data_IF_200241095745
#
_entry.id   IF_200241095745
#
_cell.length_a   1.000
_cell.length_b   1.000
_cell.length_c   1.000
_cell.angle_alpha   90.00
_cell.angle_beta   90.00
_cell.angle_gamma   90.00
#
_symmetry.space_group_name_H-M   'P 1'
#
loop_
_entity.id
_entity.type
_entity.pdbx_description
1 polymer ?
#
# COMPACT_ATOMS: atom_id res chain seq x y z
N UNK A 1 -15.85 17.15 23.41
CA UNK A 1 -15.28 17.96 22.60
C UNK A 1 -15.71 16.80 21.54
N UNK A 2 -15.88 18.04 20.12
CA UNK A 2 -16.07 17.49 18.82
C UNK A 2 -15.33 16.39 18.62
N UNK A 3 -15.31 15.04 18.48
CA UNK A 3 -14.46 13.67 17.80
C UNK A 3 -13.71 14.57 16.74
N UNK A 4 -12.37 14.60 16.08
CA UNK A 4 -12.00 14.24 14.87
C UNK A 4 -12.09 13.39 14.18
N UNK A 5 -12.99 13.59 12.61
CA UNK A 5 -13.28 12.37 11.97
C UNK A 5 -12.41 11.92 10.72
N UNK A 6 -11.47 11.15 10.88
CA UNK A 6 -10.55 10.93 10.13
C UNK A 6 -11.05 9.62 9.38
N UNK A 7 -10.78 9.80 7.47
CA UNK A 7 -11.20 8.93 6.89
C UNK A 7 -9.93 8.00 5.95
N UNK A 8 -9.80 7.22 6.02
CA UNK A 8 -8.98 6.03 4.91
C UNK A 8 -9.34 6.02 3.55
N UNK A 9 -8.68 6.11 2.79
CA UNK A 9 -8.95 5.86 1.34
C UNK A 9 -7.67 4.80 0.91
N UNK A 10 -8.14 3.69 0.75
CA UNK A 10 -7.42 2.83 -0.28
C UNK A 10 -7.88 1.96 -1.24
N UNK A 11 -7.30 1.25 -2.04
CA UNK A 11 -7.87 -0.07 -2.96
C UNK A 11 -7.25 -0.92 -3.06
N UNK A 12 -6.00 -1.21 -2.80
CA UNK A 12 -4.92 -2.27 -3.13
C UNK A 12 -5.00 -2.94 -2.13
N UNK A 13 -4.07 -4.07 -2.52
CA UNK A 13 -3.79 -4.71 -1.21
C UNK A 13 -2.46 -4.49 -0.25
N UNK A 14 -1.77 -4.33 -1.13
CA UNK A 14 -0.32 -3.22 -0.67
C UNK A 14 -0.69 -2.19 0.20
N UNK A 15 -1.53 -1.27 -0.17
CA UNK A 15 -2.33 -0.39 0.61
C UNK A 15 -3.12 -1.06 2.09
N UNK A 16 -3.77 -1.47 1.99
CA UNK A 16 -4.33 -2.05 2.61
C UNK A 16 -3.62 -2.68 4.10
N UNK A 17 -2.87 -3.69 3.75
CA UNK A 17 -1.65 -4.04 4.51
C UNK A 17 -0.97 -2.77 5.58
N UNK A 18 -0.58 -1.86 4.80
CA UNK A 18 -0.18 -0.50 5.61
C UNK A 18 -1.29 0.26 6.31
N UNK A 19 -2.35 0.24 5.71
CA UNK A 19 -3.39 0.91 6.24
C UNK A 19 -4.15 0.41 7.30
N UNK A 20 -3.93 -0.77 7.47
CA UNK A 20 -4.81 -1.67 8.96
C UNK A 20 -4.33 -1.36 10.13
N UNK A 21 -2.79 -1.52 10.13
CA UNK A 21 -2.22 -0.77 11.68
C UNK A 21 -2.89 0.22 12.19
N UNK A 22 -2.84 1.23 11.17
CA UNK A 22 -3.05 2.94 11.39
C UNK A 22 -5.00 2.95 11.45
N UNK A 23 -5.36 2.27 11.20
CA UNK A 23 -7.28 2.22 11.27
C UNK A 23 -7.35 1.75 12.38
N UNK A 24 -6.33 0.49 12.70
CA UNK A 24 -6.55 -0.16 14.06
C UNK A 24 -6.46 1.13 14.80
N UNK A 25 -4.64 1.47 15.11
CA UNK A 25 -4.70 2.71 16.10
C UNK A 25 -5.32 3.96 16.06
N UNK A 26 -6.24 4.24 15.14
CA UNK A 26 -7.57 5.24 14.85
C UNK A 26 -8.48 5.10 15.72
N UNK A 27 -8.39 3.88 15.52
CA UNK A 27 -10.31 2.94 16.24
C UNK A 27 -9.98 2.97 17.96
N UNK A 28 -8.68 3.18 18.87
CA UNK A 28 -7.67 3.28 19.60
C UNK A 28 -7.55 4.36 20.76
N UNK A 29 -8.01 5.47 19.74
CA UNK A 29 -7.72 6.90 20.43
C UNK A 29 -9.00 7.62 20.32
N UNK A 30 -8.95 8.01 21.87
CA UNK A 30 -10.41 8.57 22.32
C UNK A 30 -10.01 9.82 21.74
N UNK A 31 -11.24 10.62 21.07
CA UNK A 31 -11.19 11.87 20.60
C UNK A 31 -11.12 11.94 18.69
N UNK A 32 -10.85 10.60 18.13
CA UNK A 32 -10.56 10.28 16.79
C UNK A 32 -11.80 9.35 16.23
N UNK A 33 -12.66 9.94 15.28
CA UNK A 33 -13.63 9.14 14.72
C UNK A 33 -13.18 8.64 13.42
N UNK A 34 -12.66 7.12 13.43
CA UNK A 34 -12.14 6.67 12.13
C UNK A 34 -13.38 5.93 10.99
N UNK A 35 -12.99 6.55 10.14
CA UNK A 35 -13.92 6.02 8.82
C UNK A 35 -13.22 5.22 7.77
N UNK A 36 -13.19 4.14 7.25
CA UNK A 36 -12.33 3.09 6.31
C UNK A 36 -13.18 3.50 5.04
N UNK A 37 -12.80 3.82 3.85
CA UNK A 37 -13.05 3.73 2.63
C UNK A 37 -12.31 2.84 1.82
N UNK A 38 -12.63 1.97 0.81
CA UNK A 38 -12.09 1.03 -0.10
C UNK A 38 -12.53 1.59 -1.48
N UNK A 39 -12.03 1.67 -2.30
CA UNK A 39 -12.30 1.50 -3.66
C UNK A 39 -12.14 0.42 -4.41
N UNK A 40 -11.63 -0.76 -4.03
CA UNK A 40 -11.53 -1.93 -4.53
C UNK A 40 -11.75 -2.10 -5.42
N UNK A 41 -10.14 -1.50 -6.11
CA UNK A 41 -9.36 -1.43 -7.28
C UNK A 41 -9.10 -3.26 -7.79
N UNK A 42 -8.84 -3.78 -6.89
CA UNK A 42 -8.19 -5.47 -6.71
C UNK A 42 -9.06 -5.99 -5.59
N UNK A 43 -10.18 -6.86 -6.03
CA UNK A 43 -11.58 -6.98 -4.90
C UNK A 43 -10.78 -8.16 -4.73
N UNK A 44 -10.72 -9.53 -4.89
CA UNK A 44 -10.30 -10.60 -4.08
C UNK A 44 -9.53 -10.73 -3.37
N UNK A 45 -8.20 -9.55 -3.85
CA UNK A 45 -6.66 -9.78 -3.13
C UNK A 45 -7.34 -8.51 -1.85
N UNK A 46 -7.90 -7.92 -1.87
CA UNK A 46 -8.64 -6.85 -1.11
C UNK A 46 -8.90 -7.12 0.11
N UNK A 47 -9.97 -7.99 -0.42
CA UNK A 47 -10.87 -8.63 0.63
C UNK A 47 -10.31 -9.72 1.29
N UNK A 48 -9.64 -10.70 1.14
CA UNK A 48 -8.47 -11.49 2.03
C UNK A 48 -7.50 -10.81 3.27
N UNK A 49 -7.11 -9.38 2.88
CA UNK A 49 -6.26 -8.41 3.33
C UNK A 49 -7.64 -7.93 4.47
N UNK A 50 -8.69 -7.63 4.22
CA UNK A 50 -9.75 -7.09 5.14
C UNK A 50 -9.92 -8.02 6.43
N UNK A 51 -10.20 -9.54 6.00
CA UNK A 51 -11.01 -10.43 6.97
C UNK A 51 -9.79 -10.91 7.79
N UNK A 52 -7.88 -10.71 7.50
CA UNK A 52 -7.01 -11.11 8.12
C UNK A 52 -6.83 -10.23 9.50
N UNK A 53 -6.98 -8.64 9.05
CA UNK A 53 -7.12 -7.80 9.60
C UNK A 53 -8.37 -7.36 10.24
N UNK A 54 -9.64 -7.70 10.40
CA UNK A 54 -10.58 -7.61 10.73
C UNK A 54 -11.20 -6.44 10.36
N UNK A 55 -10.78 -5.85 9.21
CA UNK A 55 -11.17 -4.50 9.02
C UNK A 55 -12.69 -4.36 7.94
N UNK A 56 -13.44 -3.96 8.60
CA UNK A 56 -14.76 -3.07 7.75
C UNK A 56 -15.02 -1.96 7.12
N UNK A 57 -14.88 -2.45 6.46
CA UNK A 57 -14.82 -0.65 5.32
C UNK A 57 -16.35 -0.04 5.64
N UNK A 58 -16.54 1.19 6.14
CA UNK A 58 -17.80 1.98 6.05
C UNK A 58 -18.32 1.93 4.92
N UNK A 59 -17.29 2.54 3.52
CA UNK A 59 -17.65 2.73 2.53
C UNK A 59 -16.84 1.84 1.47
N UNK A 60 -17.54 1.53 0.28
CA UNK A 60 -17.19 0.80 -0.80
C UNK A 60 -17.52 0.53 -2.11
N UNK A 61 -16.39 1.56 -2.62
CA UNK A 61 -16.96 2.15 -4.31
C UNK A 61 -17.03 1.14 -5.01
N UNK A 62 -16.61 -0.15 -4.52
CA UNK A 62 -16.27 -1.30 -5.70
C UNK A 62 -15.75 -1.23 -7.11
N UNK A 63 -15.16 -0.11 -7.51
CA UNK A 63 -14.59 0.31 -8.74
C UNK A 63 -14.29 -0.80 -9.70
N UNK A 64 -14.10 -1.90 -9.37
CA UNK A 64 -12.88 -3.55 -10.46
C UNK A 64 -14.23 -3.25 -11.44
N UNK A 65 -13.71 -3.23 -12.58
CA UNK A 65 -13.94 -3.88 -13.89
C UNK A 65 -12.77 -4.53 -14.75
N UNK A 66 -13.11 -6.06 -15.54
CA UNK A 66 -12.01 -6.09 -16.80
C UNK A 66 -12.04 -5.22 -17.49
N UNK A 67 -10.16 -5.04 -17.84
CA UNK A 67 -9.81 -4.07 -18.71
C UNK A 67 -9.59 -2.97 -18.31
N UNK A 68 -9.91 -1.96 -17.14
CA UNK A 68 -9.92 -1.10 -16.65
C UNK A 68 -8.47 -0.25 -17.33
N UNK A 69 -8.41 0.64 -17.53
CA UNK A 69 -7.15 1.64 -18.10
C UNK A 69 -7.32 2.76 -16.77
N UNK A 70 -6.01 3.48 -16.82
CA UNK A 70 -5.69 4.38 -15.87
C UNK A 70 -6.69 5.33 -15.34
N UNK A 71 -7.00 5.87 -16.71
CA UNK A 71 -8.27 6.79 -16.77
C UNK A 71 -9.32 6.82 -16.25
N UNK A 72 -10.17 5.09 -16.52
CA UNK A 72 -11.52 4.82 -15.91
C UNK A 72 -11.22 4.39 -14.56
N UNK A 73 -10.28 4.27 -13.73
CA UNK A 73 -9.80 4.02 -12.65
C UNK A 73 -10.01 5.10 -11.61
N UNK A 74 -9.00 6.28 -12.33
CA UNK A 74 -9.04 7.93 -11.73
C UNK A 74 -10.17 8.80 -11.70
N UNK A 75 -11.46 7.96 -13.03
CA UNK A 75 -12.11 8.50 -13.07
C UNK A 75 -13.33 8.48 -12.50
N UNK A 76 -13.49 6.71 -11.86
CA UNK A 76 -14.60 6.00 -11.15
C UNK A 76 -14.32 6.40 -9.40
N UNK A 77 -13.25 6.36 -9.54
CA UNK A 77 -12.67 6.85 -7.69
C UNK A 77 -12.44 8.47 -7.87
N UNK A 78 -12.68 9.38 -8.02
CA UNK A 78 -12.74 10.30 -8.33
C UNK A 78 -14.29 10.89 -7.80
N UNK A 79 -15.31 10.09 -9.02
CA UNK A 79 -16.16 10.52 -9.13
C UNK A 79 -17.33 9.99 -8.03
N UNK A 80 -16.80 8.74 -7.26
CA UNK A 80 -17.62 7.54 -6.34
C UNK A 80 -16.76 8.36 -4.89
N UNK A 81 -15.80 8.96 -4.67
CA UNK A 81 -15.39 10.22 -3.51
C UNK A 81 -16.53 10.98 -3.45
N UNK A 82 -16.96 11.68 -4.49
CA UNK A 82 -17.87 12.96 -4.22
C UNK A 82 -18.61 12.61 -3.49
N UNK A 83 -19.74 11.57 -3.53
CA UNK A 83 -21.08 11.63 -2.87
C UNK A 83 -20.42 10.55 -1.21
N UNK A 84 -19.63 9.75 -1.22
CA UNK A 84 -18.62 9.51 0.17
C UNK A 84 -18.03 10.80 1.36
N UNK A 85 -17.54 11.75 0.66
CA UNK A 85 -17.39 13.11 1.31
C UNK A 85 -18.55 14.15 1.64
N UNK A 86 -18.99 14.07 0.73
CA UNK A 86 -20.66 14.62 1.01
C UNK A 86 -21.36 14.06 2.47
N UNK A 87 -21.32 12.71 2.43
CA UNK A 87 -22.12 12.40 3.43
C UNK A 87 -21.36 11.94 4.98
N UNK A 88 -20.28 11.77 4.35
CA UNK A 88 -19.41 11.04 5.90
C UNK A 88 -18.34 12.88 6.42
N UNK A 89 -18.56 13.72 5.70
CA UNK A 89 -17.70 14.91 5.82
C UNK A 89 -16.52 15.00 6.99
N UNK A 90 -15.22 14.03 6.40
CA UNK A 90 -14.21 13.73 7.28
C UNK A 90 -13.77 15.09 7.73
N UNK A 91 -12.84 15.29 8.59
CA UNK A 91 -11.78 16.44 9.07
C UNK A 91 -10.84 16.57 8.65
N UNK A 92 -10.19 14.90 7.74
CA UNK A 92 -8.44 14.99 7.33
C UNK A 92 -9.02 13.61 6.73
N UNK A 93 -8.54 13.51 5.85
CA UNK A 93 -8.55 12.43 4.69
C UNK A 93 -7.20 11.80 4.31
N UNK A 94 -6.60 10.55 5.05
CA UNK A 94 -5.44 10.00 4.98
C UNK A 94 -5.58 8.83 3.51
N UNK A 95 -4.47 9.22 2.30
CA UNK A 95 -4.10 8.09 1.81
C UNK A 95 -2.74 7.91 1.57
N UNK A 96 -3.07 6.66 0.94
CA UNK A 96 -1.16 5.88 0.59
C UNK A 96 -0.97 5.32 -0.11
N UNK A 97 0.69 6.00 0.15
CA UNK A 97 1.43 5.84 -1.20
C UNK A 97 1.66 6.07 -2.49
N UNK A 98 1.12 5.22 -3.75
CA UNK A 98 1.26 6.26 -4.77
C UNK A 98 0.25 5.36 -5.87
N UNK A 99 -0.61 4.99 -5.73
CA UNK A 99 -1.71 4.24 -6.55
C UNK A 99 -2.68 4.95 -7.21
N UNK A 100 -3.45 5.03 -8.35
CA UNK A 100 -4.61 5.88 -9.28
C UNK A 100 -5.47 6.09 -7.89
N UNK A 101 -5.97 5.08 -6.57
CA UNK A 101 -6.83 5.52 -5.69
C UNK A 101 -6.43 6.76 -4.96
N UNK A 102 -4.67 6.95 -4.59
CA UNK A 102 -4.29 7.52 -3.84
C UNK A 102 -4.60 8.68 -4.39
N UNK A 103 -3.94 9.21 -5.43
CA UNK A 103 -4.26 10.35 -6.22
C UNK A 103 -5.54 10.69 -6.43
N UNK A 104 -5.85 10.31 -6.99
CA UNK A 104 -7.74 10.23 -6.88
C UNK A 104 -8.59 10.95 -5.48
N UNK A 105 -8.12 10.03 -4.72
CA UNK A 105 -8.93 10.44 -3.19
C UNK A 105 -8.25 11.47 -2.60
N UNK A 106 -6.74 11.72 -2.53
CA UNK A 106 -6.21 13.19 -2.57
C UNK A 106 -6.88 14.33 -3.05
N UNK A 107 -6.99 14.28 -4.56
CA UNK A 107 -7.78 15.28 -5.37
C UNK A 107 -9.21 15.16 -5.28
N UNK A 108 -9.72 14.53 -4.78
CA UNK A 108 -11.34 14.67 -4.57
C UNK A 108 -11.57 15.09 -3.12
N UNK A 109 -10.47 14.44 -1.76
CA UNK A 109 -10.41 15.86 -0.89
C UNK A 109 -10.53 17.03 -0.92
N UNK A 110 -8.91 17.56 -1.77
CA UNK A 110 -8.43 18.29 -1.79
C UNK A 110 -10.12 19.38 -2.87
N UNK A 111 -10.63 18.94 -3.36
CA UNK A 111 -12.28 19.25 -3.84
C UNK A 111 -13.10 19.95 -3.17
N UNK A 112 -13.30 19.22 -2.23
CA UNK A 112 -14.35 19.26 -0.90
C UNK A 112 -13.88 19.78 0.50
N UNK A 113 -12.38 20.96 -0.10
CA UNK A 113 -11.31 21.68 0.88
C UNK A 113 -11.19 20.85 2.36
N UNK A 114 -10.91 19.48 2.06
CA UNK A 114 -10.89 18.50 2.85
C UNK A 114 -9.18 18.44 3.11
N UNK A 115 -8.90 18.60 4.54
CA UNK A 115 -7.42 18.50 4.52
C UNK A 115 -6.34 16.70 4.28
N UNK A 116 -5.57 17.20 3.79
CA UNK A 116 -4.62 15.42 3.40
C UNK A 116 -3.67 15.06 4.08
N UNK A 117 -3.50 13.84 4.27
CA UNK A 117 -2.00 13.50 4.94
C UNK A 117 -1.83 12.23 3.74
N UNK A 118 -0.94 11.81 3.46
CA UNK A 118 0.03 11.70 2.45
C UNK A 118 1.21 10.55 3.50
N UNK A 119 0.58 9.27 3.80
CA UNK A 119 0.64 8.23 4.63
C UNK A 119 1.95 7.43 3.39
N UNK A 120 3.28 7.40 3.73
CA UNK A 120 4.70 6.78 3.14
C UNK A 120 4.82 7.63 1.92
N UNK A 121 4.76 9.11 2.32
CA UNK A 121 5.51 10.28 1.74
C UNK A 121 6.74 10.11 1.63
N UNK A 122 7.16 11.25 0.47
CA UNK A 122 8.68 11.19 0.00
C UNK A 122 8.97 10.39 -1.24
N UNK A 123 8.98 9.02 -1.24
CA UNK A 123 9.54 7.97 -2.05
C UNK A 123 9.73 8.62 -3.33
N UNK A 124 10.73 9.05 -4.24
CA UNK A 124 11.32 9.23 -5.22
C UNK A 124 12.10 8.15 -5.89
N UNK A 125 12.01 8.47 -7.45
CA UNK A 125 12.96 7.63 -8.18
C UNK A 125 13.93 8.52 -9.49
N UNK A 126 13.18 9.75 -9.00
CA UNK A 126 13.37 11.09 -10.04
C UNK A 126 13.20 10.72 -11.43
N UNK A 127 12.50 9.66 -12.06
CA UNK A 127 11.85 9.19 -13.33
C UNK A 127 10.64 8.94 -13.24
N UNK A 128 9.98 10.06 -13.92
CA UNK A 128 8.25 10.14 -13.82
C UNK A 128 7.98 8.67 -14.60
N UNK A 129 8.58 8.22 -15.03
CA UNK A 129 8.24 6.93 -15.85
C UNK A 129 8.43 5.83 -15.60
N UNK A 130 9.16 5.74 -14.13
CA UNK A 130 9.74 4.74 -13.47
C UNK A 130 9.38 4.88 -12.01
N UNK A 131 8.85 4.20 -11.36
CA UNK A 131 7.59 3.14 -12.15
C UNK A 131 6.58 4.32 -12.60
N UNK A 132 5.77 3.37 -13.33
CA UNK A 132 4.46 4.25 -14.11
C UNK A 132 3.40 3.46 -13.73
N UNK A 133 2.26 4.44 -13.19
CA UNK A 133 1.76 5.97 -13.05
C UNK A 133 2.61 6.30 -11.65
N UNK A 134 3.41 5.61 -10.86
CA UNK A 134 3.45 5.86 -9.32
C UNK A 134 4.28 6.87 -8.73
N UNK A 135 5.41 7.04 -10.10
CA UNK A 135 6.15 8.39 -9.61
C UNK A 135 5.41 9.68 -9.68
N UNK A 136 4.49 9.87 -10.31
CA UNK A 136 4.12 11.21 -10.58
C UNK A 136 2.47 11.13 -9.84
N UNK A 137 2.24 10.18 -9.32
CA UNK A 137 1.18 9.86 -8.43
C UNK A 137 1.72 10.17 -7.49
N UNK A 138 2.98 10.09 -6.60
CA UNK A 138 3.13 10.01 -5.11
C UNK A 138 3.60 11.70 -5.33
N UNK A 139 4.26 12.21 -6.71
CA UNK A 139 4.82 13.82 -6.61
C UNK A 139 3.51 14.61 -6.52
N UNK A 140 2.31 14.67 -7.22
CA UNK A 140 0.93 15.05 -7.22
C UNK A 140 0.41 15.03 -5.62
N UNK A 141 -0.26 13.88 -5.33
CA UNK A 141 -0.24 13.72 -4.05
C UNK A 141 0.56 14.36 -3.08
N UNK A 142 2.46 14.98 -2.95
CA UNK A 142 2.63 15.52 -2.43
C UNK A 142 2.12 17.34 -2.31
N UNK A 143 2.03 17.64 -3.59
CA UNK A 143 1.61 18.75 -3.53
C UNK A 143 0.17 19.39 -3.12
N UNK A 144 -0.71 18.19 -3.27
CA UNK A 144 -1.94 18.32 -2.50
C UNK A 144 -2.05 18.32 -0.87
N UNK A 145 -1.46 17.39 -0.38
CA UNK A 145 -1.14 17.19 0.93
C UNK A 145 -0.99 17.93 1.60
N UNK A 146 -1.57 18.56 2.96
CA UNK A 146 -1.24 18.74 4.25
C UNK A 146 -0.25 18.38 5.23
N UNK A 147 -0.11 17.01 5.27
CA UNK A 147 0.47 16.24 6.29
C UNK A 147 1.41 15.07 5.60
N UNK A 148 2.60 15.07 5.92
CA UNK A 148 3.52 13.87 5.20
C UNK A 148 4.07 13.08 6.24
N UNK A 149 3.58 11.87 6.19
CA UNK A 149 4.28 10.59 6.56
C UNK A 149 5.03 10.50 6.00
N UNK A 150 6.32 10.69 6.41
CA UNK A 150 7.56 9.70 5.41
C UNK A 150 8.36 8.56 6.43
N UNK A 151 8.53 7.48 5.73
CA UNK A 151 9.39 6.23 5.99
C UNK A 151 10.45 6.30 6.53
N UNK A 152 10.97 7.57 5.68
CA UNK A 152 12.42 7.57 6.48
C UNK A 152 12.97 8.83 6.29
N UNK A 153 14.21 9.32 6.90
CA UNK A 153 15.14 10.90 6.76
C UNK A 153 14.89 10.76 5.69
N UNK A 154 15.58 9.93 4.22
CA UNK A 154 15.73 10.01 3.07
C UNK A 154 14.25 10.55 2.25
N UNK A 155 13.41 9.92 2.77
CA UNK A 155 12.02 10.30 1.92
C UNK A 155 11.57 12.00 2.28
N UNK A 156 11.70 12.34 3.67
CA UNK A 156 12.05 13.93 4.02
C UNK A 156 12.78 14.93 3.32
N UNK A 157 13.88 14.29 3.36
CA UNK A 157 14.60 14.88 2.28
C UNK A 157 14.37 15.40 1.06
N UNK A 158 13.40 14.19 0.53
CA UNK A 158 13.14 14.37 -0.94
C UNK A 158 11.79 15.46 -0.95
N UNK A 159 11.13 15.55 -0.11
CA UNK A 159 10.01 16.40 0.18
C UNK A 159 10.91 18.08 0.33
N UNK A 160 11.82 17.53 1.31
CA UNK A 160 12.44 19.35 1.73
C UNK A 160 13.34 19.77 0.01
N UNK A 161 13.84 18.92 -0.92
CA UNK A 161 14.30 19.84 -1.55
C UNK A 161 13.09 20.24 -2.93
N UNK A 162 12.25 19.35 -3.00
CA UNK A 162 10.71 19.92 -3.29
C UNK A 162 10.02 20.90 -2.94
N UNK A 163 10.62 21.67 -1.74
CA UNK A 163 10.21 22.83 -1.17
C UNK A 163 9.01 22.22 0.07
N UNK A 164 8.79 21.16 -0.25
CA UNK A 164 7.63 20.96 0.84
C UNK A 164 8.71 20.67 2.14
N UNK A 165 8.47 21.86 3.25
CA UNK A 165 9.12 21.82 4.35
C UNK A 165 7.54 21.35 5.83
N UNK A 166 6.69 21.88 6.03
CA UNK A 166 5.82 21.91 6.53
C UNK A 166 5.20 20.71 6.81
N UNK A 167 4.37 20.02 7.72
CA UNK A 167 3.83 19.17 8.22
C UNK A 167 4.29 17.87 8.09
N UNK A 168 6.08 17.65 7.79
CA UNK A 168 6.30 16.66 7.35
C UNK A 168 6.69 16.32 8.88
N UNK A 169 6.56 14.27 8.59
CA UNK A 169 7.02 13.56 9.66
C UNK A 169 7.65 12.40 9.16
N UNK A 170 8.43 12.33 10.04
CA UNK A 170 9.30 10.73 10.27
C UNK A 170 8.76 9.95 11.02
N UNK A 171 8.35 8.93 10.53
CA UNK A 171 6.93 7.72 11.38
C UNK A 171 7.46 6.21 11.33
N UNK A 172 7.98 6.33 9.87
CA UNK A 172 8.29 4.22 9.62
C UNK A 172 7.46 4.29 9.24
N UNK A 173 7.35 2.63 8.72
CA UNK A 173 6.58 2.24 7.77
C UNK A 173 5.74 1.02 8.55
N UNK A 174 4.61 1.48 8.07
CA UNK A 174 3.44 0.81 8.90
C UNK A 174 3.40 -0.73 8.10
N UNK A 175 4.29 -0.79 7.57
CA UNK A 175 4.18 -3.04 6.82
C UNK A 175 5.09 -3.60 8.30
N UNK A 176 5.99 -3.06 8.91
CA UNK A 176 6.63 -3.51 9.81
C UNK A 176 5.12 -3.88 11.44
N UNK A 177 4.71 -2.50 11.45
CA UNK A 177 3.57 -2.93 12.47
C UNK A 177 2.88 -4.18 12.01
N UNK A 178 2.11 -3.79 10.47
CA UNK A 178 1.64 -4.89 10.17
C UNK A 178 2.02 -6.34 10.00
N UNK A 179 2.97 -6.63 9.98
CA UNK A 179 4.28 -7.82 10.04
C UNK A 179 3.40 -8.41 11.74
N UNK A 180 4.26 -7.71 12.66
CA UNK A 180 3.99 -7.80 14.25
C UNK A 180 2.75 -8.16 14.41
N UNK A 181 1.26 -7.79 13.50
CA UNK A 181 0.40 -7.89 13.92
C UNK A 181 -0.09 -9.72 13.40
N UNK A 182 0.68 -9.82 12.23
CA UNK A 182 0.20 -11.06 11.26
C UNK A 182 1.40 -12.13 11.28
N UNK A 183 2.25 -12.21 12.66
CA UNK A 183 2.89 -13.40 12.59
C UNK A 183 2.38 -14.19 14.09
N UNK A 184 2.84 -15.06 13.82
CA UNK A 184 2.26 -16.37 14.63
C UNK A 184 3.10 -17.08 15.21
N UNK A 185 3.31 -17.45 16.30
CA UNK A 185 4.15 -18.80 16.74
C UNK A 185 3.30 -20.08 16.94
N UNK A 186 4.58 -21.05 16.12
CA UNK A 186 4.03 -22.25 16.23
C UNK A 186 2.68 -22.49 14.70
N UNK A 187 2.92 -21.62 14.08
CA UNK A 187 2.03 -21.95 12.41
C UNK A 187 2.06 -22.61 11.94
N UNK A 188 1.38 -23.64 11.81
CA UNK A 188 1.46 -24.54 10.81
C UNK A 188 0.57 -24.36 9.41
N UNK A 189 1.40 -24.17 8.30
CA UNK A 189 0.98 -24.88 6.70
C UNK A 189 0.27 -25.20 6.62
N UNK A 190 -0.94 -24.80 5.52
CA UNK A 190 -1.61 -25.73 4.44
C UNK A 190 -0.76 -26.46 4.27
N UNK A 191 0.13 -26.15 3.33
CA UNK A 191 0.76 -27.29 2.29
C UNK A 191 1.77 -27.85 3.05
N UNK A 192 1.83 -29.27 3.47
CA UNK A 192 2.78 -30.35 4.10
C UNK A 192 4.10 -29.59 3.75
N UNK A 193 4.68 -30.05 2.51
CA UNK A 193 5.70 -29.39 2.13
C UNK A 193 6.54 -27.95 2.89
N UNK A 194 5.50 -26.83 3.66
CA UNK A 194 6.28 -26.30 4.27
C UNK A 194 6.22 -26.59 5.43
N UNK A 195 5.73 -27.27 5.85
CA UNK A 195 5.60 -28.00 7.37
C UNK A 195 6.69 -29.12 7.65
N UNK A 196 7.32 -29.93 6.49
CA UNK A 196 8.14 -30.50 6.57
C UNK A 196 9.90 -30.43 6.80
N UNK A 197 9.88 -28.71 6.26
CA UNK A 197 11.16 -27.87 5.82
C UNK A 197 12.05 -28.05 7.38
N UNK A 198 13.23 -27.97 7.49
CA UNK A 198 14.05 -27.66 8.67
C UNK A 198 14.38 -26.56 8.95
N UNK A 199 13.35 -25.69 9.79
CA UNK A 199 13.54 -24.40 10.28
C UNK A 199 14.55 -24.09 11.29
N UNK A 200 15.23 -25.75 11.24
CA UNK A 200 16.26 -25.53 12.69
C UNK A 200 17.60 -25.54 12.49
N UNK A 201 18.13 -26.18 11.29
CA UNK A 201 19.17 -26.54 10.94
C UNK A 201 19.88 -25.30 9.78
N UNK A 202 19.04 -24.73 9.08
CA UNK A 202 19.06 -24.56 8.00
C UNK A 202 18.77 -22.51 8.17
N UNK A 203 19.50 -21.74 7.31
CA UNK A 203 18.69 -20.69 7.34
C UNK A 203 17.80 -20.36 6.11
N UNK A 204 16.40 -19.92 5.67
CA UNK A 204 15.86 -20.13 4.46
C UNK A 204 15.96 -18.92 4.23
N UNK A 205 15.85 -18.38 2.88
CA UNK A 205 15.93 -17.14 2.14
C UNK A 205 14.42 -17.34 1.44
N UNK A 206 13.65 -16.17 2.13
CA UNK A 206 12.58 -16.25 0.70
C UNK A 206 12.57 -15.08 -0.10
N UNK A 207 12.99 -15.70 -2.11
CA UNK A 207 12.58 -14.39 -2.40
C UNK A 207 11.49 -14.48 -3.17
N UNK A 208 11.04 -13.06 -3.43
CA UNK A 208 10.24 -12.57 -4.37
C UNK A 208 10.22 -11.79 -5.35
N UNK A 209 9.64 -11.69 -6.42
CA UNK A 209 10.24 -11.27 -7.81
C UNK A 209 9.11 -11.36 -8.65
N UNK A 210 8.66 -10.36 -8.83
CA UNK A 210 7.18 -10.16 -9.64
C UNK A 210 6.84 -8.41 -10.38
N UNK A 211 7.86 -7.97 -10.29
CA UNK A 211 7.59 -6.94 -11.48
C UNK A 211 7.48 -6.91 -13.25
N UNK A 212 6.65 -6.47 -13.77
CA UNK A 212 6.61 -6.77 -15.05
C UNK A 212 8.00 -6.54 -16.15
N UNK A 213 8.53 -5.67 -15.81
CA UNK A 213 9.93 -5.42 -16.26
C UNK A 213 10.81 -6.41 -16.06
N UNK A 214 10.78 -7.43 -14.82
CA UNK A 214 11.85 -8.44 -14.80
C UNK A 214 11.04 -9.45 -14.95
N UNK A 215 10.39 -9.57 -16.12
CA UNK A 215 9.87 -11.00 -16.68
C UNK A 215 10.83 -11.32 -18.03
N UNK A 216 10.93 -12.52 -18.30
CA UNK A 216 11.80 -13.04 -19.18
C UNK A 216 13.44 -13.04 -18.30
N UNK A 217 14.09 -13.03 -19.12
CA UNK A 217 15.63 -13.62 -18.91
C UNK A 217 15.85 -12.87 -18.13
N UNK A 218 15.60 -12.05 -17.28
CA UNK A 218 16.31 -11.22 -16.00
C UNK A 218 15.46 -11.83 -14.71
N UNK A 219 14.73 -13.26 -14.91
CA UNK A 219 13.28 -13.88 -14.19
C UNK A 219 14.64 -15.21 -13.89
N UNK A 220 15.58 -15.45 -14.75
CA UNK A 220 16.02 -16.91 -14.68
C UNK A 220 16.77 -17.27 -13.84
N UNK A 221 16.61 -18.35 -12.62
CA UNK A 221 17.21 -18.61 -11.30
C UNK A 221 18.55 -18.38 -11.54
N UNK A 222 19.20 -18.82 -13.23
CA UNK A 222 20.98 -18.88 -12.94
C UNK A 222 21.12 -17.56 -13.09
N UNK A 223 20.70 -16.39 -13.37
CA UNK A 223 20.58 -14.67 -13.82
C UNK A 223 20.84 -13.91 -12.49
N UNK A 224 19.99 -14.91 -11.56
CA UNK A 224 19.96 -14.10 -10.30
C UNK A 224 21.02 -14.09 -8.90
N UNK A 225 22.68 -13.67 -9.32
CA UNK A 225 23.55 -13.78 -8.74
C UNK A 225 23.12 -12.64 -7.64
N UNK A 226 23.12 -13.06 -6.76
CA UNK A 226 23.18 -12.51 -5.49
C UNK A 226 24.70 -12.60 -5.06
N UNK A 227 25.24 -11.69 -4.79
CA UNK A 227 26.78 -11.58 -4.29
C UNK A 227 27.04 -12.20 -3.20
N UNK A 228 28.11 -13.34 -3.59
CA UNK A 228 28.49 -13.92 -2.26
C UNK A 228 27.47 -14.99 -2.63
N UNK A 229 26.81 -15.52 -2.76
CA UNK A 229 25.48 -16.56 -2.44
C UNK A 229 25.77 -17.53 -4.10
N UNK A 230 26.56 -18.72 -3.57
CA UNK A 230 26.40 -19.87 -4.52
C UNK A 230 25.49 -20.79 -4.09
N UNK A 231 24.22 -20.97 -5.00
CA UNK A 231 23.37 -21.81 -4.71
C UNK A 231 23.83 -23.25 -4.71
N UNK A 232 23.59 -23.97 -3.68
CA UNK A 232 24.40 -25.77 -3.36
C UNK A 232 23.01 -26.58 -4.25
N UNK A 233 23.94 -27.13 -5.36
CA UNK A 233 23.69 -28.08 -6.42
C UNK A 233 22.14 -28.76 -6.42
N UNK A 234 21.58 -28.64 -5.36
CA UNK A 234 20.27 -29.13 -4.84
C UNK A 234 19.14 -28.02 -4.78
N UNK A 235 19.11 -27.04 -5.37
CA UNK A 235 18.22 -26.16 -5.61
C UNK A 235 16.91 -26.35 -6.04
N UNK A 236 15.88 -26.21 -5.42
CA UNK A 236 14.63 -26.69 -5.54
C UNK A 236 14.20 -26.48 -6.65
N UNK A 237 13.48 -27.23 -7.75
CA UNK A 237 12.88 -26.67 -8.69
C UNK A 237 11.55 -25.23 -8.38
N UNK A 238 11.69 -24.44 -9.03
CA UNK A 238 11.70 -22.74 -9.20
C UNK A 238 10.18 -23.14 -9.75
N UNK A 239 8.98 -23.77 -9.49
CA UNK A 239 7.64 -24.31 -10.06
C UNK A 239 7.65 -22.86 -10.39
N UNK A 240 7.63 -22.36 -11.70
CA UNK A 240 6.92 -20.82 -12.22
C UNK A 240 5.23 -21.29 -12.17
N UNK A 241 4.72 -20.79 -10.87
CA UNK A 241 3.34 -20.55 -10.85
C UNK A 241 2.91 -20.05 -12.02
N UNK A 242 2.40 -20.37 -13.11
CA UNK A 242 1.64 -19.30 -14.53
C UNK A 242 0.50 -18.87 -13.64
N UNK A 243 0.97 -17.69 -13.46
CA UNK A 243 -0.66 -16.54 -13.51
C UNK A 243 -1.13 -16.35 -14.90
N UNK A 244 -2.11 -16.98 -14.80
CA UNK A 244 -2.92 -16.91 -16.60
C UNK A 244 -3.75 -15.56 -16.07
N UNK A 245 -3.50 -14.61 -17.15
CA UNK A 245 -4.02 -13.50 -17.08
C UNK A 245 -5.27 -13.59 -17.23
#
# INVERSE_FOLDING_TARGET
>A
MRQVRVMTIFGTRPEAIKMAPLVAELQRRPGLEPVCCVTAQHREMLDSVLEIFELRPDYDLNIMEPRQTLSTITSKCLLGMEGVLEQARPDLVLVHGDTSTTFAGALAAFYHQIRVGHVEAGLRTGDKYSPFPEEMNRKLVGDIADLHFCPTRANRANLEREGITDGVFVTGNTVIDALKTTVVKDYHFTTDLLNHLDYTGRKIILVTCHRRENYGQPMDPASIALPHWEPPMEAWPVTAGGFDA
#
